data_IF_975932342073
#
_entry.id   IF_975932342073
#
_cell.length_a   1.000
_cell.length_b   1.000
_cell.length_c   1.000
_cell.angle_alpha   90.00
_cell.angle_beta   90.00
_cell.angle_gamma   90.00
#
_symmetry.space_group_name_H-M   'P 1'
#
loop_
_entity.id
_entity.type
_entity.pdbx_description
1 polymer ?
#
# COMPACT_ATOMS: atom_id res chain seq x y z
N UNK A 1 2.60 10.24 17.64
CA UNK A 1 1.05 9.34 18.62
C UNK A 1 1.24 9.76 20.18
N UNK A 2 2.31 9.73 20.53
CA UNK A 2 2.11 9.85 21.91
C UNK A 2 1.97 11.63 22.27
N UNK A 3 2.03 12.91 21.03
CA UNK A 3 1.46 14.13 21.69
C UNK A 3 -0.02 14.09 21.16
N UNK A 4 -0.82 13.10 20.48
CA UNK A 4 -2.27 12.56 20.22
C UNK A 4 -2.55 12.40 21.80
N UNK A 5 -2.41 11.53 22.38
CA UNK A 5 -2.45 10.85 23.39
C UNK A 5 -2.38 11.82 24.66
N UNK A 6 -2.07 13.38 24.59
CA UNK A 6 -1.94 13.80 25.45
C UNK A 6 -2.95 15.22 25.14
N UNK A 7 -3.57 15.44 24.05
CA UNK A 7 -3.58 16.61 23.29
C UNK A 7 -5.32 16.23 22.12
N UNK A 8 -5.76 14.88 21.90
CA UNK A 8 -6.70 14.41 21.51
C UNK A 8 -8.07 15.51 20.90
N UNK A 9 -8.06 15.90 22.19
CA UNK A 9 -9.51 17.19 22.21
C UNK A 9 -9.26 18.55 21.50
N UNK A 10 -7.66 18.93 21.62
CA UNK A 10 -7.88 20.21 21.00
C UNK A 10 -7.33 20.11 19.35
N UNK A 11 -7.38 19.23 18.88
CA UNK A 11 -6.85 18.29 17.43
C UNK A 11 -7.79 17.98 16.43
N UNK A 12 -8.29 19.88 15.17
CA UNK A 12 -9.07 18.64 14.34
C UNK A 12 -8.58 18.17 13.54
N UNK A 13 -7.99 18.44 12.71
CA UNK A 13 -7.33 18.14 11.48
C UNK A 13 -5.46 17.95 11.87
N UNK A 14 -4.83 16.96 11.45
CA UNK A 14 -3.29 16.58 11.20
C UNK A 14 -3.07 16.77 9.65
N UNK A 15 -2.12 18.11 9.47
CA UNK A 15 -1.36 17.71 7.73
C UNK A 15 -0.25 16.24 8.31
N UNK A 16 -0.38 15.12 7.13
CA UNK A 16 0.09 14.46 7.34
C UNK A 16 1.52 14.45 5.81
N UNK A 17 2.71 14.34 6.20
CA UNK A 17 3.36 13.62 5.70
C UNK A 17 3.46 12.07 5.39
N UNK A 18 3.38 11.73 4.16
CA UNK A 18 4.06 10.34 3.67
C UNK A 18 5.57 9.97 4.07
N UNK A 19 6.57 10.81 3.70
CA UNK A 19 7.70 10.27 4.05
C UNK A 19 8.42 11.10 5.36
N UNK A 20 8.20 10.31 6.36
CA UNK A 20 8.43 10.15 7.79
C UNK A 20 9.71 9.29 8.23
N UNK A 21 10.42 9.53 9.50
CA UNK A 21 11.29 8.46 9.71
C UNK A 21 10.80 8.12 10.54
N UNK A 22 11.25 6.67 11.04
CA UNK A 22 10.63 5.79 11.73
C UNK A 22 9.47 4.96 11.45
N UNK A 23 7.91 5.70 11.54
CA UNK A 23 6.99 5.44 10.82
C UNK A 23 6.18 6.36 9.59
N UNK A 24 6.06 5.41 8.72
CA UNK A 24 5.76 6.54 7.27
C UNK A 24 3.93 6.86 7.79
N UNK A 25 3.84 7.61 6.83
CA UNK A 25 2.60 8.76 7.29
C UNK A 25 1.35 7.88 6.84
N UNK A 26 1.72 6.60 6.18
CA UNK A 26 -0.07 6.03 5.71
C UNK A 26 -0.44 4.73 7.06
N UNK A 27 0.75 4.64 7.27
CA UNK A 27 0.52 3.91 8.84
C UNK A 27 0.34 4.81 9.88
N UNK A 28 0.76 6.04 10.34
CA UNK A 28 0.82 6.40 10.98
C UNK A 28 -1.07 7.33 10.96
N UNK A 29 -1.42 7.62 9.83
CA UNK A 29 -2.66 7.57 9.53
C UNK A 29 -3.68 6.68 9.84
N UNK A 30 -3.54 5.26 9.79
CA UNK A 30 -3.85 4.58 9.56
C UNK A 30 -4.40 4.20 11.49
N UNK A 31 -3.43 4.14 12.33
CA UNK A 31 -3.50 4.45 14.00
C UNK A 31 -4.27 5.74 14.38
N UNK A 32 -4.21 6.78 13.49
CA UNK A 32 -5.19 8.11 13.94
C UNK A 32 -6.37 7.72 13.82
N UNK A 33 -6.87 6.75 12.34
CA UNK A 33 -8.22 6.83 12.21
C UNK A 33 -9.10 6.04 13.64
N UNK A 34 -7.98 5.05 13.55
CA UNK A 34 -8.32 4.39 14.29
C UNK A 34 -8.28 4.39 15.64
N UNK A 35 -7.70 5.21 16.23
CA UNK A 35 -7.74 5.46 17.55
C UNK A 35 -8.25 6.72 18.03
N UNK A 36 -8.38 7.72 16.68
CA UNK A 36 -8.78 8.93 17.47
C UNK A 36 -9.73 9.60 16.03
N UNK A 37 -11.10 8.76 16.03
CA UNK A 37 -12.31 8.95 15.40
C UNK A 37 -12.68 10.58 14.53
N UNK A 38 -12.18 11.65 15.47
CA UNK A 38 -12.98 12.84 15.59
C UNK A 38 -11.44 13.63 14.96
N UNK A 39 -10.55 13.28 14.37
CA UNK A 39 -9.33 13.63 14.07
C UNK A 39 -9.17 13.32 12.49
N UNK A 40 -9.21 14.45 11.90
CA UNK A 40 -9.48 14.34 10.19
C UNK A 40 -8.31 14.55 9.93
N UNK A 41 -7.62 13.85 9.02
CA UNK A 41 -6.19 13.84 8.79
C UNK A 41 -6.13 14.06 6.82
N UNK A 42 -5.53 15.08 6.69
CA UNK A 42 -4.77 15.30 5.66
C UNK A 42 -3.45 15.23 5.07
N UNK A 43 -3.76 14.35 3.58
CA UNK A 43 -2.29 14.48 3.29
C UNK A 43 -1.69 15.13 2.64
N UNK A 44 -0.22 15.32 3.06
CA UNK A 44 0.59 16.83 1.91
C UNK A 44 2.10 16.43 2.30
N UNK A 45 2.06 15.75 0.85
CA UNK A 45 3.43 15.00 0.45
C UNK A 45 3.66 15.73 -1.17
N UNK A 46 4.93 14.77 -1.63
CA UNK A 46 5.27 15.07 -3.02
C UNK A 46 5.18 14.04 -3.52
N UNK A 47 4.84 12.80 -2.98
CA UNK A 47 3.77 11.63 -3.61
C UNK A 47 2.81 11.94 -4.31
N UNK A 48 2.94 11.52 -5.92
CA UNK A 48 1.51 11.86 -6.91
C UNK A 48 1.29 10.64 -7.16
N UNK A 49 1.86 9.50 -6.90
CA UNK A 49 1.51 8.19 -7.61
C UNK A 49 0.47 7.21 -7.25
N UNK A 50 -0.45 6.40 -8.11
CA UNK A 50 -1.35 6.63 -7.57
C UNK A 50 -1.70 5.31 -6.35
N UNK A 51 -0.24 4.21 -6.29
CA UNK A 51 -0.29 3.83 -4.76
C UNK A 51 -0.54 3.94 -3.77
N UNK A 52 0.38 5.61 -3.39
CA UNK A 52 0.13 6.05 -2.26
C UNK A 52 -0.76 6.54 -2.31
N UNK A 53 -1.85 7.39 -3.40
CA UNK A 53 -2.74 7.78 -3.00
C UNK A 53 -3.95 6.85 -2.16
N UNK A 54 -3.77 5.75 -3.15
CA UNK A 54 -4.76 4.51 -2.60
C UNK A 54 -5.01 4.20 -1.48
N UNK A 55 -3.48 3.77 -0.78
CA UNK A 55 -3.19 3.66 0.28
C UNK A 55 -3.25 4.82 1.53
N UNK A 56 -3.60 6.25 1.17
CA UNK A 56 -3.68 6.66 2.22
C UNK A 56 -5.13 7.22 2.19
N UNK A 57 -5.68 6.70 1.16
CA UNK A 57 -7.23 6.72 1.37
C UNK A 57 -7.63 5.58 2.47
N UNK A 58 -7.26 4.62 1.86
CA UNK A 58 -7.49 2.95 2.75
C UNK A 58 -7.06 3.53 3.96
N UNK A 59 -6.25 4.09 4.28
CA UNK A 59 -5.62 4.11 5.92
C UNK A 59 -6.50 5.54 6.49
N UNK A 60 -7.39 5.87 5.86
CA UNK A 60 -8.83 6.68 6.27
C UNK A 60 -8.53 8.28 6.30
N UNK A 61 -7.07 8.74 5.80
CA UNK A 61 -7.09 10.26 5.08
C UNK A 61 -8.62 10.99 4.57
N UNK A 62 -9.10 11.86 4.37
CA UNK A 62 -10.64 12.86 4.14
C UNK A 62 -9.54 13.67 3.20
N UNK A 63 -8.46 14.06 3.06
CA UNK A 63 -7.80 14.52 2.03
C UNK A 63 -6.47 14.12 1.77
N UNK A 64 -5.75 14.62 0.15
CA UNK A 64 -4.67 14.49 -0.41
C UNK A 64 -4.43 15.97 -0.96
N UNK A 65 -3.21 16.24 -1.09
CA UNK A 65 -2.89 17.42 -1.64
C UNK A 65 -1.34 17.69 -2.08
N UNK A 66 -0.83 18.14 -2.69
CA UNK A 66 0.55 17.48 -3.44
C UNK A 66 1.39 19.28 -2.39
N UNK A 67 2.52 18.79 -2.36
CA UNK A 67 3.26 20.08 -1.00
C UNK A 67 3.61 21.13 -2.41
N UNK A 68 3.88 21.02 -3.40
CA UNK A 68 3.85 22.05 -5.00
C UNK A 68 2.71 22.47 -4.93
N UNK A 69 1.71 22.37 -3.88
CA UNK A 69 0.12 23.23 -4.07
C UNK A 69 0.18 24.50 -3.44
N UNK A 70 -0.40 25.68 -3.77
CA UNK A 70 -0.18 27.45 -3.43
C UNK A 70 -0.91 27.18 -1.76
N UNK A 71 -0.33 28.15 -1.03
CA UNK A 71 -0.93 28.28 -0.07
C UNK A 71 -2.19 28.41 -0.13
N UNK A 72 -3.34 28.80 -0.75
CA UNK A 72 -4.84 29.43 -0.94
C UNK A 72 -5.35 27.87 -0.97
N UNK A 73 -4.58 26.59 -1.51
CA UNK A 73 -5.30 25.64 -2.02
C UNK A 73 -5.15 24.63 -0.49
N UNK A 74 -4.18 25.02 0.32
CA UNK A 74 -3.73 23.89 1.01
C UNK A 74 -4.66 25.04 2.42
N UNK A 75 -5.04 25.81 2.49
CA UNK A 75 -5.91 26.27 3.23
C UNK A 75 -7.49 26.02 3.40
N UNK A 76 -7.58 26.07 1.74
CA UNK A 76 -9.13 25.21 1.27
C UNK A 76 -8.92 24.19 1.53
N UNK A 77 -7.92 22.81 1.47
CA UNK A 77 -8.16 21.84 1.93
C UNK A 77 -8.13 21.11 3.56
N UNK A 78 -7.74 22.17 4.17
CA UNK A 78 -7.90 21.87 5.78
C UNK A 78 -9.36 22.80 5.87
N UNK A 79 -10.30 23.73 5.38
CA UNK A 79 -11.14 23.31 5.73
C UNK A 79 -12.58 22.81 5.40
N UNK A 80 -11.70 22.83 4.21
CA UNK A 80 -12.82 21.47 3.69
C UNK A 80 -12.83 20.00 4.52
N UNK A 81 -11.41 19.26 4.97
CA UNK A 81 -11.44 18.31 5.54
C UNK A 81 -11.62 18.51 7.03
N UNK A 82 -11.62 19.81 7.55
CA UNK A 82 -12.25 19.87 8.55
C UNK A 82 -14.00 19.89 8.56
N UNK A 83 -14.66 20.65 8.00
CA UNK A 83 -16.49 20.15 7.90
C UNK A 83 -16.50 18.51 7.34
N UNK A 84 -15.32 17.86 7.53
CA UNK A 84 -15.78 16.42 7.26
C UNK A 84 -15.82 15.94 5.91
N UNK A 85 -15.55 16.77 4.44
CA UNK A 85 -15.51 16.71 3.21
C UNK A 85 -14.19 15.91 2.97
N UNK A 86 -14.26 15.82 1.69
CA UNK A 86 -13.09 14.76 1.45
C UNK A 86 -12.51 16.67 0.33
N UNK A 87 -11.27 16.65 0.33
CA UNK A 87 -10.73 16.91 -0.72
C UNK A 87 -9.37 16.18 -1.11
N UNK A 88 -9.60 16.44 -2.64
CA UNK A 88 -8.22 15.95 -3.35
C UNK A 88 -7.57 16.91 -4.49
N UNK A 89 -6.59 17.20 -4.48
CA UNK A 89 -6.02 18.53 -5.61
C UNK A 89 -6.85 17.50 -7.02
N UNK A 90 -6.71 18.42 -7.56
CA UNK A 90 -7.31 18.64 -9.35
C UNK A 90 -6.26 16.98 -10.34
N UNK A 91 -5.18 17.24 -9.53
CA UNK A 91 -4.19 15.93 -10.36
C UNK A 91 -4.37 15.04 -9.69
N UNK A 92 -4.56 14.51 -8.02
CA UNK A 92 -4.51 13.28 -7.76
C UNK A 92 -5.99 12.75 -8.05
N UNK A 93 -7.31 13.74 -8.20
CA UNK A 93 -8.75 13.23 -8.72
C UNK A 93 -8.51 12.78 -10.12
N UNK A 94 -7.93 13.54 -10.70
CA UNK A 94 -7.63 12.68 -12.09
C UNK A 94 -7.30 11.56 -12.13
N UNK A 95 -6.32 11.58 -11.27
CA UNK A 95 -5.72 9.67 -11.30
C UNK A 95 -6.91 8.95 -10.76
N UNK A 96 -7.55 9.29 -9.65
CA UNK A 96 -8.28 8.58 -9.23
C UNK A 96 -9.54 8.27 -10.20
N UNK A 97 -9.83 9.22 -10.96
CA UNK A 97 -11.03 9.30 -12.01
C UNK A 97 -10.74 8.09 -13.23
N UNK A 98 -9.50 8.34 -13.49
CA UNK A 98 -8.42 7.26 -14.23
C UNK A 98 -8.50 6.01 -13.72
N UNK A 99 -8.07 5.39 -12.45
CA UNK A 99 -8.38 4.51 -12.14
C UNK A 99 -9.48 3.53 -11.68
N UNK A 100 -10.66 4.44 -11.59
CA UNK A 100 -11.96 3.83 -11.54
C UNK A 100 -12.92 3.53 -12.64
N UNK A 101 -12.50 4.43 -13.84
CA UNK A 101 -12.57 4.14 -14.95
C UNK A 101 -11.67 3.10 -16.37
N UNK A 102 -10.30 3.03 -15.45
CA UNK A 102 -9.76 1.74 -15.76
C UNK A 102 -10.19 0.29 -15.24
N UNK A 103 -11.14 0.75 -13.95
CA UNK A 103 -12.36 -0.32 -14.02
C UNK A 103 -11.89 -2.06 -14.15
N UNK A 104 -11.65 -2.27 -12.46
CA UNK A 104 -11.41 -4.20 -12.65
C UNK A 104 -10.64 -4.56 -13.73
N UNK A 105 -9.60 -3.71 -13.81
CA UNK A 105 -7.92 -4.43 -14.24
C UNK A 105 -7.69 -4.64 -12.47
N UNK A 106 -8.67 -5.87 -11.95
CA UNK A 106 -7.82 -6.63 -10.95
C UNK A 106 -6.98 -7.08 -10.66
N UNK A 107 -6.12 -6.05 -9.83
CA UNK A 107 -4.36 -6.20 -9.43
C UNK A 107 -4.18 -7.36 -10.30
N UNK A 108 -3.93 -7.12 -11.54
CA UNK A 108 -3.31 -7.99 -12.56
C UNK A 108 -2.39 -8.69 -12.01
N UNK A 109 -2.45 -10.32 -11.29
CA UNK A 109 -1.96 -11.14 -10.60
C UNK A 109 -0.73 -10.77 -11.58
N UNK A 110 0.36 -10.22 -11.22
CA UNK A 110 1.46 -10.60 -12.32
C UNK A 110 1.85 -11.90 -12.46
N UNK A 111 1.45 -12.57 -11.66
CA UNK A 111 1.78 -13.74 -11.29
C UNK A 111 0.26 -14.72 -11.56
N UNK A 112 0.50 -15.74 -12.56
CA UNK A 112 -0.96 -16.78 -12.52
C UNK A 112 -1.38 -17.73 -11.44
N UNK A 113 -2.29 -18.03 -11.53
CA UNK A 113 -2.64 -19.19 -10.26
C UNK A 113 -2.21 -19.83 -9.63
N UNK A 114 -0.97 -20.60 -10.88
CA UNK A 114 -0.01 -21.35 -10.77
C UNK A 114 1.08 -20.75 -9.80
N UNK A 115 1.50 -19.61 -10.63
CA UNK A 115 2.40 -18.94 -10.02
C UNK A 115 2.42 -18.58 -8.87
N UNK A 116 1.24 -18.04 -8.27
CA UNK A 116 0.68 -18.15 -6.92
C UNK A 116 0.84 -18.85 -5.94
N UNK A 117 0.18 -20.30 -6.31
CA UNK A 117 0.12 -21.62 -5.36
C UNK A 117 2.13 -21.65 -5.28
N UNK A 118 2.94 -22.08 -6.43
CA UNK A 118 4.66 -21.52 -6.45
C UNK A 118 5.09 -20.38 -5.17
N UNK A 119 4.44 -19.55 -5.45
CA UNK A 119 5.09 -18.43 -4.18
C UNK A 119 4.90 -18.82 -3.08
N UNK A 120 3.67 -19.36 -2.58
CA UNK A 120 3.37 -19.86 -1.55
C UNK A 120 3.83 -20.59 -0.89
N UNK A 121 4.40 -21.80 -1.41
CA UNK A 121 5.24 -22.69 -0.77
C UNK A 121 7.01 -22.69 -0.90
N UNK A 122 7.21 -21.51 -1.46
CA UNK A 122 8.60 -20.99 -1.52
C UNK A 122 8.44 -20.05 -0.16
N UNK A 123 7.45 -19.15 0.21
CA UNK A 123 7.25 -18.50 0.93
C UNK A 123 7.23 -19.03 2.82
N UNK A 124 6.56 -20.47 2.57
CA UNK A 124 6.57 -21.42 3.67
C UNK A 124 8.39 -22.36 3.54
N UNK A 125 8.85 -22.08 2.65
CA UNK A 125 10.35 -22.55 3.18
C UNK A 125 10.50 -23.84 2.36
N UNK A 126 9.53 -24.51 1.75
CA UNK A 126 9.73 -25.53 1.48
C UNK A 126 10.67 -26.02 0.03
N UNK A 127 11.24 -26.43 -0.28
CA UNK A 127 12.25 -27.28 -1.15
C UNK A 127 11.81 -27.25 -2.62
N UNK A 128 12.53 -27.03 -3.43
CA UNK A 128 11.77 -27.36 -5.07
C UNK A 128 11.99 -28.79 -5.18
N UNK A 129 12.18 -29.91 -4.79
CA UNK A 129 12.35 -31.10 -4.81
C UNK A 129 10.78 -31.51 -4.15
N UNK A 130 10.60 -31.03 -2.82
CA UNK A 130 8.84 -31.60 -1.82
C UNK A 130 8.11 -30.50 -2.86
N UNK A 131 8.20 -29.31 -3.46
CA UNK A 131 7.11 -28.48 -4.18
C UNK A 131 6.99 -29.50 -5.73
N UNK A 132 7.96 -29.66 -5.94
CA UNK A 132 7.83 -30.95 -7.52
C UNK A 132 7.30 -31.83 -7.36
N UNK A 133 6.76 -32.60 -6.22
CA UNK A 133 6.05 -33.86 -6.45
C UNK A 133 4.59 -33.35 -5.67
N UNK A 134 4.67 -32.06 -4.74
CA UNK A 134 3.12 -31.88 -4.52
C UNK A 134 2.57 -31.02 -6.13
N UNK A 135 3.25 -31.09 -6.82
CA UNK A 135 2.83 -30.01 -8.21
C UNK A 135 2.42 -31.03 -9.10
N UNK A 136 3.40 -32.20 -8.63
CA UNK A 136 3.05 -32.97 -10.07
C UNK A 136 4.23 -32.93 -11.55
N UNK A 137 5.43 -32.60 -11.09
CA UNK A 137 6.08 -31.29 -11.58
C UNK A 137 7.48 -31.47 -11.65
N UNK A 138 9.05 -31.56 -12.06
CA UNK A 138 10.25 -31.73 -11.48
C UNK A 138 11.11 -30.49 -10.93
N UNK A 139 11.40 -31.14 -9.83
CA UNK A 139 12.14 -29.86 -9.22
C UNK A 139 13.01 -29.00 -10.46
N UNK A 140 13.27 -29.45 -11.24
CA UNK A 140 14.14 -28.43 -12.36
C UNK A 140 13.00 -27.58 -12.85
N UNK A 141 11.71 -28.56 -13.26
CA UNK A 141 10.74 -27.20 -13.55
C UNK A 141 10.32 -26.36 -12.62
N UNK A 142 10.44 -26.41 -11.44
CA UNK A 142 10.29 -25.39 -10.18
C UNK A 142 11.04 -24.36 -10.29
N UNK A 143 12.22 -24.56 -10.26
CA UNK A 143 13.36 -23.75 -10.42
C UNK A 143 13.41 -22.53 -11.58
N UNK A 144 12.71 -23.20 -12.54
CA UNK A 144 12.17 -22.71 -14.23
C UNK A 144 11.76 -21.62 -13.75
N UNK A 145 10.15 -22.15 -13.38
CA UNK A 145 8.97 -21.26 -13.10
C UNK A 145 9.35 -19.90 -11.56
N UNK A 146 10.57 -20.54 -10.75
CA UNK A 146 10.49 -19.44 -9.79
C UNK A 146 11.66 -18.19 -10.79
N UNK A 147 12.54 -18.92 -11.58
CA UNK A 147 13.13 -17.64 -12.28
C UNK A 147 12.39 -16.90 -13.02
N UNK A 148 11.38 -17.49 -13.84
CA UNK A 148 10.09 -16.59 -14.78
C UNK A 148 9.69 -15.75 -13.47
N UNK A 149 8.90 -16.56 -12.94
CA UNK A 149 8.28 -15.34 -11.27
C UNK A 149 9.53 -14.59 -11.08
N UNK A 150 10.56 -14.48 -10.36
CA UNK A 150 11.36 -13.55 -10.37
C UNK A 150 11.42 -12.67 -11.35
N UNK A 151 11.69 -13.10 -12.63
CA UNK A 151 12.24 -12.33 -13.53
C UNK A 151 10.60 -11.14 -14.26
N UNK A 152 9.51 -11.72 -14.02
CA UNK A 152 8.15 -11.26 -14.40
C UNK A 152 7.90 -10.04 -12.81
N UNK A 153 8.40 -10.43 -12.16
CA UNK A 153 8.37 -8.60 -10.90
C UNK A 153 9.51 -8.04 -10.55
N UNK A 154 10.44 -8.14 -12.13
CA UNK A 154 11.45 -7.53 -11.56
C UNK A 154 12.29 -7.53 -10.47
N UNK A 155 12.66 -8.79 -9.97
CA UNK A 155 13.49 -9.06 -8.55
C UNK A 155 15.11 -9.22 -9.28
N UNK A 156 15.67 -9.36 -7.83
CA UNK A 156 17.08 -9.58 -8.15
C UNK A 156 17.13 -11.45 -7.94
N UNK A 157 16.86 -11.92 -6.97
CA UNK A 157 16.59 -13.40 -5.98
C UNK A 157 15.49 -13.61 -5.22
N UNK A 158 15.58 -14.62 -4.77
CA UNK A 158 14.44 -15.45 -3.99
C UNK A 158 14.51 -14.71 -2.84
N UNK A 159 15.02 -13.94 -2.44
CA UNK A 159 15.14 -13.80 -0.83
C UNK A 159 14.26 -12.21 -0.98
N UNK A 160 14.24 -11.37 -2.27
CA UNK A 160 13.89 -10.26 -2.70
C UNK A 160 11.92 -10.69 -3.26
N UNK A 161 11.82 -12.02 -3.91
CA UNK A 161 10.52 -12.52 -3.21
C UNK A 161 9.87 -12.70 -3.01
N UNK A 162 10.32 -13.28 -1.75
CA UNK A 162 9.93 -13.57 -0.26
C UNK A 162 9.35 -12.35 0.34
N UNK A 163 10.68 -11.52 0.62
CA UNK A 163 10.12 -10.02 0.95
C UNK A 163 9.08 -9.76 0.02
N UNK A 164 8.86 -9.23 -1.46
CA UNK A 164 7.82 -9.02 -1.80
C UNK A 164 6.31 -9.14 -1.96
N UNK A 165 6.54 -11.09 -1.38
CA UNK A 165 5.41 -11.47 -1.02
C UNK A 165 4.99 -11.03 -0.18
N UNK A 166 5.65 -11.17 0.97
CA UNK A 166 5.40 -10.76 2.13
C UNK A 166 4.80 -9.10 2.34
N UNK A 167 5.21 -8.27 1.89
CA UNK A 167 4.97 -6.59 1.84
C UNK A 167 3.88 -6.67 1.00
N UNK A 168 3.22 -7.02 -0.10
CA UNK A 168 2.15 -7.36 -0.64
C UNK A 168 1.11 -7.64 -0.70
N UNK A 169 1.12 -8.37 0.60
CA UNK A 169 -0.19 -9.18 1.30
C UNK A 169 -0.47 -10.11 -0.07
N UNK A 170 0.91 -10.59 -0.12
CA UNK A 170 -0.04 -11.81 -1.41
C UNK A 170 -0.36 -13.29 -0.90
N UNK A 171 0.24 -13.42 0.34
CA UNK A 171 0.38 -14.75 1.21
C UNK A 171 0.81 -14.41 2.39
N UNK A 172 0.30 -15.43 3.17
CA UNK A 172 0.35 -15.21 4.60
C UNK A 172 1.26 -16.29 5.19
N UNK A 173 2.38 -16.06 5.89
CA UNK A 173 2.79 -17.42 6.03
C UNK A 173 2.43 -18.46 7.27
N UNK A 174 2.48 -19.74 6.95
CA UNK A 174 1.45 -20.51 7.72
C UNK A 174 2.84 -20.81 8.96
N UNK A 175 2.68 -20.20 10.04
CA UNK A 175 3.52 -20.30 11.02
C UNK A 175 3.66 -21.84 11.76
N UNK A 176 4.11 -22.47 11.57
CA UNK A 176 4.59 -23.86 11.90
C UNK A 176 5.43 -23.70 13.02
#
# INVERSE_FOLDING_TARGET
>A
INYLQKNSTAIDVILMDITMPEMNGIEATQLITKQYPNIRTLALTMHAEEPYIMKMIDAGALGYILKDASREKIIEAINTVYNKDRYYSNEVSVKLINTLLAGDKKKELLLSKRELQLLNLIVNGITSTVIGKELNISGRTVETHKRNIIRKLNLKNTAELVRYALKNDLIIPNRQ
#
